data_IF_322000967103
#
_entry.id   IF_322000967103
#
_cell.length_a   1.000
_cell.length_b   1.000
_cell.length_c   1.000
_cell.angle_alpha   90.00
_cell.angle_beta   90.00
_cell.angle_gamma   90.00
#
_symmetry.space_group_name_H-M   'P 1'
#
loop_
_entity.id
_entity.type
_entity.pdbx_description
1 polymer ?
#
# COMPACT_ATOMS: atom_id res chain seq x y z
N UNK A 1 -40.37 2.36 9.52
CA UNK A 1 -39.30 1.78 8.88
C UNK A 1 -37.93 1.98 9.71
N UNK A 2 -37.11 1.36 10.46
CA UNK A 2 -35.62 1.46 11.16
C UNK A 2 -34.38 0.72 10.52
N UNK A 3 -34.04 1.64 9.35
CA UNK A 3 -32.52 1.42 8.65
C UNK A 3 -31.36 0.78 9.77
N UNK A 4 -31.33 -0.28 9.87
CA UNK A 4 -29.85 -0.22 10.57
C UNK A 4 -28.96 -0.82 9.89
N UNK A 5 -28.03 0.20 9.54
CA UNK A 5 -26.63 0.22 9.31
C UNK A 5 -25.77 -0.50 10.17
N UNK A 6 -25.38 -1.73 9.28
CA UNK A 6 -24.50 -2.87 10.14
C UNK A 6 -23.03 -2.10 9.87
N UNK A 7 -22.12 -1.44 10.88
CA UNK A 7 -20.84 -0.82 10.92
C UNK A 7 -19.88 -2.14 11.28
N UNK A 8 -19.26 -2.67 10.13
CA UNK A 8 -18.40 -3.88 10.51
C UNK A 8 -17.11 -3.30 11.14
N UNK A 9 -17.53 -2.83 12.37
CA UNK A 9 -16.19 -2.03 13.34
C UNK A 9 -15.80 -2.95 13.91
N UNK A 10 -16.68 -3.98 14.57
CA UNK A 10 -16.74 -4.69 15.94
C UNK A 10 -16.45 -5.65 16.33
N UNK A 11 -16.36 -6.69 15.18
CA UNK A 11 -16.15 -8.13 15.18
C UNK A 11 -14.96 -8.44 15.19
N UNK A 12 -14.49 -9.40 16.18
CA UNK A 12 -13.00 -9.75 16.84
C UNK A 12 -13.53 -10.76 15.72
N UNK A 13 -14.01 -11.49 15.02
CA UNK A 13 -14.32 -12.77 14.72
C UNK A 13 -13.86 -13.59 13.17
N UNK A 14 -12.98 -12.85 13.01
CA UNK A 14 -12.15 -13.38 12.01
C UNK A 14 -10.51 -14.40 12.40
N UNK A 15 -10.77 -14.76 13.31
CA UNK A 15 -9.62 -15.36 13.80
C UNK A 15 -10.23 -17.04 14.60
N UNK A 16 -9.38 -18.14 14.23
CA UNK A 16 -10.05 -19.66 14.93
C UNK A 16 -11.31 -20.11 13.65
N UNK A 17 -11.14 -21.16 12.92
CA UNK A 17 -11.83 -21.96 12.77
C UNK A 17 -12.33 -22.21 11.42
N UNK A 18 -11.30 -22.65 9.63
CA UNK A 18 -11.96 -22.93 9.12
C UNK A 18 -11.66 -25.13 9.28
N UNK A 19 -13.03 -25.48 9.58
CA UNK A 19 -13.04 -26.67 10.24
C UNK A 19 -12.53 -27.42 8.38
N UNK A 20 -11.86 -28.71 8.65
CA UNK A 20 -11.50 -29.58 7.40
C UNK A 20 -12.89 -30.19 6.97
N UNK A 21 -12.97 -29.83 5.67
CA UNK A 21 -14.13 -30.38 4.81
C UNK A 21 -15.13 -31.62 5.26
N UNK A 22 -15.98 -32.09 5.10
CA UNK A 22 -16.75 -32.33 3.41
C UNK A 22 -17.89 -31.35 3.43
N UNK A 23 -17.93 -30.58 2.36
CA UNK A 23 -19.46 -30.39 1.42
C UNK A 23 -20.83 -30.13 1.76
N UNK A 24 -21.28 -28.69 1.52
CA UNK A 24 -22.49 -28.02 1.32
C UNK A 24 -23.81 -29.26 0.77
N UNK A 25 -24.97 -29.18 1.35
CA UNK A 25 -26.45 -29.42 0.70
C UNK A 25 -26.66 -28.04 1.04
N UNK A 26 -26.71 -27.15 0.18
CA UNK A 26 -27.43 -25.69 -0.43
C UNK A 26 -29.22 -25.93 -0.37
N UNK A 27 -30.21 -24.80 0.19
CA UNK A 27 -29.91 -24.23 -0.68
C UNK A 27 -29.50 -22.57 -0.26
N UNK A 28 -28.08 -22.28 -0.72
CA UNK A 28 -27.65 -21.70 -0.68
C UNK A 28 -27.32 -20.40 0.12
N UNK A 29 -26.68 -20.30 0.70
CA UNK A 29 -26.07 -18.69 1.12
C UNK A 29 -26.21 -17.83 0.35
N UNK A 30 -26.42 -16.61 0.21
CA UNK A 30 -26.06 -15.06 -0.43
C UNK A 30 -26.64 -14.11 0.18
N UNK A 31 -25.26 -13.43 0.41
CA UNK A 31 -24.23 -12.74 -0.35
C UNK A 31 -23.26 -13.19 0.37
N UNK A 32 -23.22 -14.39 0.49
CA UNK A 32 -22.11 -15.30 0.92
C UNK A 32 -21.52 -15.31 -0.19
N UNK A 33 -20.47 -15.68 -0.59
CA UNK A 33 -19.37 -15.58 -2.02
C UNK A 33 -19.49 -16.41 -2.82
N UNK A 34 -19.46 -16.26 -3.67
CA UNK A 34 -19.84 -16.72 -5.66
C UNK A 34 -19.09 -18.49 -5.37
N UNK A 35 -19.13 -19.21 -5.90
CA UNK A 35 -18.32 -20.92 -5.90
C UNK A 35 -17.06 -20.56 -6.48
N UNK A 36 -16.44 -19.95 -6.48
CA UNK A 36 -14.76 -19.61 -6.76
C UNK A 36 -14.12 -18.73 -5.55
N UNK A 37 -13.63 -19.72 -4.32
CA UNK A 37 -13.03 -18.99 -3.41
C UNK A 37 -11.61 -18.63 -3.97
N UNK A 38 -12.09 -17.10 -4.90
CA UNK A 38 -10.95 -16.55 -5.42
C UNK A 38 -10.68 -16.14 -3.98
N UNK A 39 -9.43 -16.08 -3.36
CA UNK A 39 -8.85 -15.68 -2.04
C UNK A 39 -9.22 -14.62 -2.05
N UNK A 40 -9.74 -14.03 -1.16
CA UNK A 40 -10.26 -12.29 -0.54
C UNK A 40 -8.86 -11.46 -0.60
N UNK A 41 -8.72 -10.78 -1.97
CA UNK A 41 -7.74 -10.49 -2.38
C UNK A 41 -7.43 -9.40 -1.57
N UNK A 42 -6.35 -9.15 -0.98
CA UNK A 42 -6.39 -8.38 0.38
C UNK A 42 -6.23 -6.77 -0.95
N UNK A 43 -5.93 -5.90 0.11
CA UNK A 43 -6.24 -4.22 -0.25
C UNK A 43 -5.64 -3.67 0.45
N UNK A 44 -4.88 -2.60 1.03
CA UNK A 44 -4.55 -1.59 1.33
C UNK A 44 -3.98 -0.33 0.65
N UNK A 45 -4.35 0.78 1.03
CA UNK A 45 -4.20 2.47 1.31
C UNK A 45 -3.58 3.34 1.84
N UNK A 46 -2.57 3.87 1.64
CA UNK A 46 -1.52 4.58 2.77
C UNK A 46 -1.65 6.12 2.53
N UNK A 47 -1.69 7.18 2.49
CA UNK A 47 -1.48 8.73 2.75
C UNK A 47 -0.04 8.39 3.11
N UNK A 48 0.81 9.92 1.83
CA UNK A 48 2.31 9.71 2.07
C UNK A 48 2.14 11.31 2.83
N UNK A 49 2.88 11.40 3.91
CA UNK A 49 2.07 12.51 4.41
C UNK A 49 3.97 13.31 5.25
N UNK A 50 4.25 13.93 4.60
CA UNK A 50 5.67 14.46 4.98
C UNK A 50 5.86 16.08 4.98
N UNK A 51 5.94 16.75 6.46
CA UNK A 51 5.79 18.40 6.17
C UNK A 51 6.94 18.96 5.95
N UNK A 52 8.22 18.35 5.79
CA UNK A 52 9.69 18.26 5.25
C UNK A 52 10.11 17.05 4.64
N UNK A 53 11.13 17.31 3.40
CA UNK A 53 11.84 15.85 3.39
C UNK A 53 13.04 16.18 2.69
N UNK A 54 13.97 15.44 3.05
CA UNK A 54 15.73 16.23 2.73
C UNK A 54 16.02 15.03 1.80
N UNK A 55 16.96 15.20 0.96
CA UNK A 55 17.10 13.84 0.28
C UNK A 55 17.81 12.36 1.14
N UNK A 56 17.22 11.36 0.55
CA UNK A 56 17.44 10.32 1.05
C UNK A 56 16.60 9.63 2.54
N UNK A 57 15.23 10.80 2.57
CA UNK A 57 14.45 10.39 3.12
C UNK A 57 13.34 9.44 2.74
N UNK A 58 13.06 8.89 3.90
CA UNK A 58 11.91 7.42 3.89
C UNK A 58 11.01 7.87 4.48
N UNK A 59 9.79 8.15 2.98
CA UNK A 59 8.22 8.82 3.57
C UNK A 59 7.46 8.10 4.25
N UNK A 60 6.74 8.81 4.91
CA UNK A 60 5.91 8.37 5.99
C UNK A 60 4.31 7.56 5.01
N UNK A 61 4.53 6.74 5.72
CA UNK A 61 3.11 6.12 4.87
C UNK A 61 1.99 5.89 6.28
N UNK A 62 1.05 6.19 6.23
CA UNK A 62 -0.33 6.45 6.91
C UNK A 62 -1.41 5.37 6.40
N UNK A 63 -1.82 4.51 7.44
CA UNK A 63 -2.59 3.65 6.94
C UNK A 63 -3.84 4.46 6.70
N UNK A 64 -4.69 3.87 5.38
CA UNK A 64 -6.21 4.95 5.25
C UNK A 64 -7.12 3.70 5.30
N UNK A 65 -6.97 2.27 4.66
CA UNK A 65 -7.79 1.44 4.59
C UNK A 65 -6.52 0.25 4.63
N UNK A 66 -7.08 -1.11 5.19
CA UNK A 66 -6.03 -2.37 5.73
C UNK A 66 -7.33 -3.31 5.41
N UNK A 67 -7.00 -4.18 4.83
CA UNK A 67 -7.97 -5.54 4.36
C UNK A 67 -7.26 -6.26 5.94
N UNK A 68 -8.37 -6.91 6.66
CA UNK A 68 -8.32 -7.95 8.08
C UNK A 68 -7.28 -8.61 7.92
N UNK A 69 -7.35 -9.54 6.58
CA UNK A 69 -6.38 -10.97 6.62
C UNK A 69 -5.05 -10.66 6.80
N UNK A 70 -4.14 -9.64 7.11
CA UNK A 70 -2.72 -9.65 7.56
C UNK A 70 -1.63 -10.24 5.89
N UNK A 71 -2.20 -10.24 5.15
CA UNK A 71 -1.12 -10.11 3.72
C UNK A 71 -0.70 -8.89 3.68
N UNK A 72 -1.34 -8.26 4.19
CA UNK A 72 -0.74 -6.53 3.84
C UNK A 72 -0.38 -5.84 5.41
N UNK A 73 0.31 -5.07 5.98
CA UNK A 73 -0.08 -4.50 7.52
C UNK A 73 1.29 -3.51 7.58
N UNK A 74 0.84 -2.18 7.94
CA UNK A 74 1.56 -1.45 8.63
C UNK A 74 2.84 -2.17 9.48
N UNK A 75 4.39 -2.07 9.18
CA UNK A 75 5.20 -2.40 10.35
C UNK A 75 5.66 -1.13 11.03
N UNK A 76 5.46 0.04 10.25
CA UNK A 76 6.44 0.70 10.79
C UNK A 76 5.91 2.33 10.59
N UNK A 77 5.95 3.84 10.54
CA UNK A 77 5.51 4.47 10.01
C UNK A 77 6.30 4.88 8.66
N UNK A 78 7.31 4.19 8.28
CA UNK A 78 7.50 4.47 6.76
C UNK A 78 7.43 2.92 6.09
N UNK A 79 7.34 1.76 6.97
CA UNK A 79 7.56 0.62 6.01
C UNK A 79 6.23 -0.42 6.18
N UNK A 80 5.67 -0.89 5.66
CA UNK A 80 4.41 -2.38 4.95
C UNK A 80 5.06 -3.22 5.01
N UNK A 81 4.47 -3.94 5.67
CA UNK A 81 4.74 -5.90 5.29
C UNK A 81 4.01 -6.38 4.41
N UNK A 82 4.25 -7.00 3.58
CA UNK A 82 3.85 -8.09 2.62
C UNK A 82 4.35 -9.03 2.87
N UNK A 83 3.23 -10.11 3.37
CA UNK A 83 3.26 -12.14 3.17
C UNK A 83 4.26 -12.38 2.27
N UNK A 84 4.78 -13.36 2.53
CA UNK A 84 5.90 -14.65 1.30
C UNK A 84 4.48 -15.36 0.79
N UNK A 85 4.73 -15.88 -0.59
CA UNK A 85 4.35 -16.75 -0.94
C UNK A 85 2.65 -15.61 -1.90
N UNK A 86 2.64 -14.74 -1.54
CA UNK A 86 1.63 -13.71 -2.70
C UNK A 86 2.23 -12.82 -3.87
N UNK A 87 1.60 -12.57 -4.62
CA UNK A 87 1.87 -11.57 -5.81
C UNK A 87 1.16 -9.86 -5.25
N UNK A 88 1.89 -9.08 -5.01
CA UNK A 88 1.08 -7.50 -4.88
C UNK A 88 1.44 -6.60 -6.19
N UNK A 89 0.33 -6.01 -6.64
CA UNK A 89 0.38 -4.79 -7.34
C UNK A 89 0.57 -3.80 -6.25
N UNK A 90 1.67 -2.87 -6.71
CA UNK A 90 1.85 -1.85 -5.60
C UNK A 90 1.89 -0.81 -6.86
N UNK A 91 0.58 0.29 -6.51
CA UNK A 91 1.31 1.53 -7.03
C UNK A 91 1.05 2.93 -6.21
N UNK A 92 1.91 3.86 -6.91
CA UNK A 92 1.60 5.06 -5.61
C UNK A 92 1.72 6.56 -6.69
N UNK A 93 1.69 7.47 -6.03
CA UNK A 93 1.88 8.61 -6.81
C UNK A 93 1.76 10.11 -5.44
N UNK A 94 3.34 10.26 -5.65
CA UNK A 94 4.02 11.17 -5.34
C UNK A 94 3.79 12.59 -5.65
N UNK A 95 3.61 13.79 -4.73
CA UNK A 95 3.76 15.14 -4.99
C UNK A 95 4.58 15.85 -4.50
N UNK A 96 5.53 16.12 -4.49
CA UNK A 96 6.64 16.88 -3.73
C UNK A 96 6.71 18.84 -3.80
N UNK A 97 6.53 19.69 -3.12
CA UNK A 97 6.66 20.91 -3.25
C UNK A 97 8.02 21.32 -2.77
N UNK A 98 8.78 22.10 -3.40
CA UNK A 98 10.06 21.86 -3.74
C UNK A 98 10.52 23.44 -2.79
N UNK A 99 11.76 23.44 -2.00
CA UNK A 99 11.84 24.41 -1.21
C UNK A 99 13.12 25.32 -1.92
N UNK A 100 13.38 24.34 -2.96
CA UNK A 100 14.15 25.00 -4.36
C UNK A 100 14.13 24.27 -5.41
N UNK A 101 14.84 24.90 -6.80
CA UNK A 101 14.77 24.49 -7.78
C UNK A 101 15.18 23.11 -7.64
N UNK A 102 15.20 22.22 -8.77
CA UNK A 102 16.06 20.98 -9.12
C UNK A 102 15.03 19.23 -9.18
N UNK A 103 15.53 18.46 -9.27
CA UNK A 103 14.50 17.28 -10.02
C UNK A 103 14.62 16.39 -8.36
N UNK A 104 13.57 15.99 -8.24
CA UNK A 104 13.51 14.86 -7.35
C UNK A 104 13.35 13.40 -7.93
N UNK A 105 13.72 12.61 -7.02
CA UNK A 105 13.05 11.05 -7.27
C UNK A 105 12.14 10.31 -6.55
N UNK A 106 11.52 9.48 -6.40
CA UNK A 106 10.58 8.62 -5.51
C UNK A 106 11.27 7.27 -6.14
N UNK A 107 11.91 6.53 -5.27
CA UNK A 107 12.13 5.15 -5.38
C UNK A 107 12.03 4.31 -4.30
N UNK A 108 11.27 2.93 -5.06
CA UNK A 108 10.63 2.01 -3.98
C UNK A 108 11.65 1.33 -3.67
N UNK A 109 11.53 0.54 -2.49
CA UNK A 109 12.39 -0.51 -2.02
C UNK A 109 11.37 -1.77 -1.58
N UNK A 110 12.19 -2.59 -1.95
CA UNK A 110 11.56 -3.87 -1.37
C UNK A 110 12.87 -4.69 -0.55
N UNK A 111 12.37 -5.17 0.86
CA UNK A 111 13.05 -5.37 1.70
C UNK A 111 14.36 -4.21 2.04
N UNK A 112 14.11 -3.21 1.67
CA UNK A 112 15.48 -1.89 1.67
C UNK A 112 16.40 -2.18 0.51
N UNK A 113 15.47 -2.77 -0.63
CA UNK A 113 16.98 -3.14 -2.22
C UNK A 113 15.70 -2.22 -2.80
N UNK A 114 16.38 -1.09 -3.41
CA UNK A 114 16.06 -0.40 -4.49
C UNK A 114 15.30 -1.52 -5.67
N UNK A 115 14.02 -0.29 -6.16
CA UNK A 115 13.70 -0.86 -7.53
C UNK A 115 14.05 0.11 -8.35
N UNK A 116 14.86 -0.12 -8.44
CA UNK A 116 15.28 1.18 -9.98
C UNK A 116 14.24 1.49 -10.98
N UNK A 117 13.71 0.06 -11.82
CA UNK A 117 13.10 -0.24 -12.48
C UNK A 117 11.54 0.90 -12.56
N UNK A 118 11.33 0.95 -11.16
CA UNK A 118 9.92 1.65 -10.81
C UNK A 118 10.41 2.80 -10.27
N UNK A 119 11.54 3.06 -10.32
CA UNK A 119 11.95 4.48 -10.10
C UNK A 119 11.18 5.70 -10.57
N UNK A 120 10.65 6.81 -10.09
CA UNK A 120 10.07 8.04 -11.27
C UNK A 120 10.74 9.40 -10.73
N UNK A 121 10.84 10.08 -11.38
CA UNK A 121 12.10 11.53 -11.19
C UNK A 121 10.76 12.64 -11.73
N UNK A 122 10.45 13.73 -11.22
CA UNK A 122 9.67 15.00 -11.47
C UNK A 122 11.13 15.97 -11.48
N UNK A 123 10.35 17.33 -12.42
CA UNK A 123 11.10 18.61 -11.78
C UNK A 123 10.27 19.34 -11.29
N UNK A 124 10.87 19.67 -10.28
CA UNK A 124 10.42 21.05 -9.65
C UNK A 124 11.44 22.50 -9.93
N UNK A 125 10.46 23.26 -10.92
CA UNK A 125 10.94 24.37 -11.98
C UNK A 125 11.34 25.49 -11.02
N UNK A 126 11.19 25.78 -9.68
CA UNK A 126 10.98 26.66 -8.88
C UNK A 126 10.84 26.42 -7.48
N UNK A 127 11.63 27.42 -6.41
CA UNK A 127 11.02 27.25 -5.35
C UNK A 127 9.62 27.37 -4.88
N UNK A 128 8.83 26.79 -3.93
CA UNK A 128 7.23 26.56 -4.06
C UNK A 128 6.54 26.18 -4.82
N UNK A 129 6.84 25.28 -6.02
CA UNK A 129 6.38 24.81 -7.07
C UNK A 129 6.10 23.64 -6.84
N UNK A 130 4.98 22.96 -6.94
CA UNK A 130 4.89 21.51 -6.98
C UNK A 130 4.72 20.49 -8.28
N UNK A 131 5.81 18.80 -8.13
CA UNK A 131 5.81 18.41 -8.95
C UNK A 131 5.37 16.96 -8.62
N UNK A 132 4.97 16.13 -9.73
CA UNK A 132 4.20 15.02 -9.16
C UNK A 132 4.60 13.46 -9.86
N UNK A 133 5.32 12.75 -9.46
CA UNK A 133 5.39 11.45 -10.15
C UNK A 133 4.33 10.29 -9.58
N UNK A 134 4.65 9.06 -10.29
CA UNK A 134 3.71 8.03 -10.15
C UNK A 134 4.29 6.72 -10.77
N UNK A 135 3.87 5.40 -10.32
CA UNK A 135 4.30 4.63 -10.99
C UNK A 135 3.77 3.82 -10.07
N UNK A 136 3.05 2.47 -11.05
CA UNK A 136 2.58 0.96 -10.84
C UNK A 136 3.58 0.33 -11.07
N UNK A 137 3.87 -1.38 -10.50
CA UNK A 137 4.71 -2.80 -10.40
C UNK A 137 4.09 -3.52 -10.04
N UNK A 138 4.45 -4.90 -10.47
CA UNK A 138 4.25 -5.92 -9.71
C UNK A 138 5.33 -6.60 -8.68
N UNK A 139 5.20 -7.09 -7.27
CA UNK A 139 6.06 -7.41 -6.75
C UNK A 139 6.23 -8.91 -6.97
N UNK A 140 6.68 -9.48 -7.19
CA UNK A 140 6.65 -11.11 -7.43
C UNK A 140 6.39 -12.24 -6.34
N UNK A 141 6.24 -13.36 -5.94
CA UNK A 141 6.30 -13.94 -4.93
C UNK A 141 7.50 -14.07 -4.30
N UNK A 142 7.24 -13.75 -3.21
CA UNK A 142 8.49 -13.42 -1.87
C UNK A 142 9.16 -14.50 -1.31
N UNK A 143 10.13 -15.41 -1.25
CA UNK A 143 10.38 -16.39 -0.76
C UNK A 143 10.24 -16.46 0.71
N UNK A 144 10.36 -15.31 1.57
CA UNK A 144 10.01 -14.89 3.02
C UNK A 144 9.83 -13.49 3.16
N UNK A 145 8.27 -13.39 4.32
CA UNK A 145 7.44 -11.86 4.15
C UNK A 145 8.78 -10.81 4.27
N UNK A 146 8.26 -9.45 3.43
CA UNK A 146 9.01 -8.52 2.92
C UNK A 146 8.76 -7.30 3.34
N UNK A 147 9.45 -6.12 3.50
CA UNK A 147 8.96 -4.76 3.66
C UNK A 147 8.97 -3.84 2.14
N UNK A 148 8.41 -3.26 2.41
CA UNK A 148 7.93 -2.02 0.85
C UNK A 148 7.96 -0.68 2.11
N UNK A 149 8.79 -0.04 1.49
CA UNK A 149 9.00 1.48 1.29
C UNK A 149 9.14 2.34 -0.02
N UNK A 150 8.80 3.73 0.16
CA UNK A 150 9.17 4.61 -0.74
C UNK A 150 10.69 5.67 -0.09
N UNK A 151 11.49 5.78 -0.61
CA UNK A 151 12.26 6.84 -0.48
C UNK A 151 12.45 7.68 -1.38
N UNK A 152 12.30 9.20 -0.85
CA UNK A 152 12.96 10.42 -1.82
C UNK A 152 14.03 10.80 -1.46
N UNK A 153 14.39 11.22 -2.98
CA UNK A 153 16.03 11.93 -3.42
C UNK A 153 15.78 13.14 -3.91
N UNK A 154 16.35 14.08 -3.85
CA UNK A 154 16.32 15.34 -4.16
C UNK A 154 16.30 16.24 -3.42
N UNK A 155 16.35 17.92 -4.16
CA UNK A 155 16.48 19.08 -3.03
C UNK A 155 15.56 19.06 -1.88
N UNK A 156 15.79 20.04 -1.23
CA UNK A 156 14.59 19.43 0.14
C UNK A 156 13.34 20.15 -0.43
N UNK A 157 12.46 19.21 -0.03
CA UNK A 157 11.23 19.80 0.20
C UNK A 157 10.05 20.16 1.11
N UNK A 158 9.27 21.42 0.96
CA UNK A 158 8.49 21.87 1.70
C UNK A 158 7.48 20.72 2.27
N UNK A 159 7.02 20.00 1.32
CA UNK A 159 6.00 18.64 1.63
C UNK A 159 5.84 17.64 1.00
N UNK A 160 5.84 16.76 1.21
CA UNK A 160 5.99 15.37 0.20
C UNK A 160 4.45 15.08 0.62
N UNK A 161 3.49 14.89 -0.18
CA UNK A 161 2.52 14.16 0.11
C UNK A 161 2.14 12.99 -1.19
N UNK A 162 0.89 12.35 -0.89
CA UNK A 162 0.93 11.29 -2.08
C UNK A 162 -0.39 9.89 -1.27
N UNK A 163 -0.12 8.85 -2.44
CA UNK A 163 -0.89 8.04 -1.88
C UNK A 163 -0.30 6.65 -2.38
N UNK A 164 -0.11 5.56 -1.54
CA UNK A 164 -0.26 3.99 -1.95
C UNK A 164 -1.34 3.10 -1.87
N UNK A 165 -0.92 2.10 -2.88
CA UNK A 165 -2.20 1.39 -2.83
C UNK A 165 -1.84 -0.10 -3.32
N UNK A 166 -1.84 -0.82 -2.63
CA UNK A 166 -1.49 -2.00 -2.53
C UNK A 166 -2.88 -3.23 -3.09
N UNK A 167 -2.17 -3.94 -3.91
CA UNK A 167 -3.37 -5.58 -4.49
C UNK A 167 -2.83 -6.56 -4.46
N UNK A 168 -3.22 -7.43 -3.08
CA UNK A 168 -3.51 -8.79 -3.78
C UNK A 168 -3.69 -9.10 -4.81
N UNK A 169 -2.70 -10.00 -5.89
CA UNK A 169 -3.28 -10.57 -6.86
C UNK A 169 -3.59 -12.16 -7.07
N UNK A 170 -2.94 -12.44 -5.95
CA UNK A 170 -2.40 -14.21 -6.00
C UNK A 170 -2.21 -15.03 -5.35
#
# INVERSE_FOLDING_TARGET
MKMNVYDCRTDDNCQAGCPKTPCCPQPCCTPCCPPICIPCQEYAMFHILDNAAASNTDLTLLPILISSGQVIAPVSGTEISLAQGHIFEISYQVTATGSTAGSFQVEPLINLVPEASHSTTAQLSEAGMSASVSAAFLVSTLTAPGTFSLQYTGPNASSVTGAVVIRELA
#
